data_IF_141464355002
#
_entry.id   IF_141464355002
#
_cell.length_a   1.000
_cell.length_b   1.000
_cell.length_c   1.000
_cell.angle_alpha   90.00
_cell.angle_beta   90.00
_cell.angle_gamma   90.00
#
_symmetry.space_group_name_H-M   'P 1'
#
loop_
_entity.id
_entity.type
_entity.pdbx_description
1 polymer ?
2 polymer ?
3 water ?
#
# COMPACT_ATOMS: atom_id res chain seq x y z
N UNK A 7 -26.64 6.31 -16.05
CA UNK A 7 -26.14 5.57 -14.89
C UNK A 7 -26.90 5.92 -13.61
N UNK A 8 -28.01 6.61 -13.74
CA UNK A 8 -28.78 7.01 -12.56
C UNK A 8 -29.29 5.81 -11.76
N UNK A 9 -29.40 4.63 -12.38
CA UNK A 9 -29.79 3.44 -11.62
C UNK A 9 -28.72 3.01 -10.62
N UNK A 10 -27.50 3.56 -10.79
CA UNK A 10 -26.37 3.26 -9.90
C UNK A 10 -26.31 4.17 -8.67
N UNK A 11 -27.18 5.18 -8.66
CA UNK A 11 -27.18 6.17 -7.58
C UNK A 11 -27.11 5.53 -6.20
N UNK A 12 -27.76 4.38 -6.01
CA UNK A 12 -27.77 3.74 -4.72
C UNK A 12 -26.34 3.49 -4.17
N UNK A 13 -25.41 3.15 -5.04
CA UNK A 13 -24.01 2.99 -4.68
C UNK A 13 -23.34 4.27 -4.17
N UNK A 14 -23.90 5.44 -4.51
CA UNK A 14 -23.28 6.68 -4.04
C UNK A 14 -24.01 7.22 -2.82
N UNK A 15 -25.20 6.69 -2.56
CA UNK A 15 -26.07 7.35 -1.60
C UNK A 15 -25.92 6.89 -0.15
N UNK A 16 -24.80 6.22 0.13
CA UNK A 16 -24.42 5.81 1.47
C UNK A 16 -24.18 7.03 2.37
N UNK A 17 -24.82 7.03 3.53
CA UNK A 17 -24.64 8.11 4.53
C UNK A 17 -23.34 7.91 5.31
N UNK A 18 -22.44 8.92 5.24
CA UNK A 18 -21.17 8.82 5.98
C UNK A 18 -21.37 8.75 7.49
N UNK A 19 -22.43 9.37 8.00
CA UNK A 19 -22.70 9.34 9.45
C UNK A 19 -23.01 7.93 9.99
N UNK A 20 -23.22 6.97 9.09
CA UNK A 20 -23.43 5.59 9.50
C UNK A 20 -22.10 4.86 9.65
N UNK A 21 -21.03 5.49 9.17
CA UNK A 21 -19.72 4.90 9.24
C UNK A 21 -18.90 5.55 10.35
N UNK A 22 -18.67 4.81 11.43
CA UNK A 22 -17.88 5.33 12.55
C UNK A 22 -16.46 5.61 12.10
N UNK A 23 -15.88 6.70 12.60
CA UNK A 23 -14.56 7.14 12.16
C UNK A 23 -13.52 6.93 13.24
N UNK A 24 -12.33 6.39 12.88
CA UNK A 24 -12.03 5.95 11.52
C UNK A 24 -12.49 4.53 11.30
N UNK A 25 -12.81 4.18 10.05
CA UNK A 25 -13.18 2.80 9.73
C UNK A 25 -12.01 1.85 10.03
N UNK A 26 -12.34 0.59 10.36
CA UNK A 26 -11.35 -0.42 10.67
C UNK A 26 -10.45 -0.67 9.47
N UNK A 27 -11.05 -0.67 8.28
CA UNK A 27 -10.31 -0.90 7.03
C UNK A 27 -9.29 0.21 6.74
N UNK A 28 -9.36 1.31 7.49
CA UNK A 28 -8.47 2.45 7.27
C UNK A 28 -7.18 2.33 8.06
N UNK A 29 -6.19 1.67 7.47
CA UNK A 29 -4.93 1.40 8.15
C UNK A 29 -3.82 2.39 7.76
N UNK A 30 -2.60 2.15 8.23
CA UNK A 30 -1.48 3.07 8.01
C UNK A 30 -0.73 2.85 6.70
N UNK A 31 -0.93 1.71 6.04
CA UNK A 31 -0.31 1.50 4.73
C UNK A 31 -1.13 2.12 3.60
N UNK A 32 -2.22 2.80 3.95
CA UNK A 32 -3.09 3.44 2.97
C UNK A 32 -3.35 4.91 3.28
N UNK A 33 -3.44 5.24 4.56
CA UNK A 33 -3.71 6.62 4.95
C UNK A 33 -2.59 7.19 5.82
N UNK A 34 -2.43 8.51 5.73
CA UNK A 34 -1.42 9.23 6.49
C UNK A 34 -2.12 9.93 7.64
N UNK A 35 -1.35 10.43 8.61
CA UNK A 35 -1.94 11.02 9.83
C UNK A 35 -2.89 12.20 9.58
N UNK A 36 -2.80 12.85 8.43
CA UNK A 36 -3.78 13.89 8.11
C UNK A 36 -5.17 13.28 8.08
N UNK A 37 -5.25 12.04 7.60
CA UNK A 37 -6.51 11.30 7.50
C UNK A 37 -7.19 11.14 8.84
N UNK A 38 -6.44 10.64 9.83
CA UNK A 38 -7.02 10.32 11.13
C UNK A 38 -7.33 11.57 11.92
N UNK A 39 -6.84 12.70 11.41
CA UNK A 39 -7.11 13.99 12.02
C UNK A 39 -8.57 14.41 11.81
N UNK A 40 -9.19 13.90 10.75
CA UNK A 40 -10.60 14.21 10.48
C UNK A 40 -11.49 13.83 11.65
N UNK A 41 -12.59 14.56 11.83
CA UNK A 41 -13.44 14.36 12.99
C UNK A 41 -14.62 13.44 12.76
N UNK A 42 -14.86 13.09 11.50
CA UNK A 42 -15.96 12.19 11.15
C UNK A 42 -15.81 11.78 9.70
N UNK A 43 -16.45 10.67 9.31
CA UNK A 43 -16.37 10.19 7.94
C UNK A 43 -16.89 11.25 6.99
N UNK A 44 -17.94 11.96 7.41
CA UNK A 44 -18.51 13.01 6.59
C UNK A 44 -17.43 14.08 6.31
N UNK A 45 -16.69 14.48 7.33
CA UNK A 45 -15.61 15.47 7.14
C UNK A 45 -14.64 15.08 6.02
N UNK A 46 -14.27 13.80 5.97
CA UNK A 46 -13.36 13.27 4.96
C UNK A 46 -13.96 13.27 3.56
N UNK A 47 -15.21 12.83 3.44
CA UNK A 47 -15.85 12.73 2.15
C UNK A 47 -16.00 14.11 1.52
N UNK A 48 -16.31 15.09 2.36
CA UNK A 48 -16.51 16.47 1.94
C UNK A 48 -15.22 17.04 1.37
N UNK A 49 -14.10 16.71 2.00
CA UNK A 49 -12.79 17.16 1.51
C UNK A 49 -12.45 16.42 0.22
N UNK A 50 -12.88 15.17 0.13
CA UNK A 50 -12.70 14.40 -1.08
C UNK A 50 -13.49 15.00 -2.27
N UNK A 51 -14.74 15.36 -2.02
CA UNK A 51 -15.54 15.98 -3.06
C UNK A 51 -14.91 17.30 -3.48
N UNK A 52 -14.48 18.09 -2.51
CA UNK A 52 -13.84 19.36 -2.77
C UNK A 52 -12.56 19.22 -3.61
N UNK A 53 -11.71 18.26 -3.25
CA UNK A 53 -10.47 18.09 -3.99
C UNK A 53 -10.78 17.76 -5.44
N UNK A 54 -11.58 16.71 -5.64
CA UNK A 54 -11.80 16.21 -6.98
C UNK A 54 -12.73 17.10 -7.78
N UNK A 55 -13.32 18.10 -7.15
CA UNK A 55 -14.14 19.03 -7.90
C UNK A 55 -13.21 19.88 -8.75
N UNK A 56 -12.00 20.06 -8.25
CA UNK A 56 -10.99 20.88 -8.92
C UNK A 56 -10.91 20.50 -10.38
N UNK A 57 -10.36 21.39 -11.19
CA UNK A 57 -10.29 21.11 -12.62
C UNK A 57 -8.97 20.42 -12.95
N UNK A 58 -9.07 19.13 -13.20
CA UNK A 58 -7.93 18.33 -13.60
C UNK A 58 -8.16 17.88 -15.03
N UNK A 59 -7.25 18.28 -15.90
CA UNK A 59 -7.29 17.81 -17.28
C UNK A 59 -6.77 16.39 -17.27
N UNK A 60 -7.10 15.62 -18.32
CA UNK A 60 -6.68 14.22 -18.40
C UNK A 60 -5.18 14.00 -18.12
N UNK A 61 -4.36 15.04 -18.29
CA UNK A 61 -2.92 14.90 -18.18
C UNK A 61 -2.39 15.09 -16.76
N UNK A 62 -3.25 15.57 -15.86
CA UNK A 62 -2.78 15.93 -14.52
C UNK A 62 -2.98 14.86 -13.45
N UNK A 63 -2.80 13.60 -13.84
CA UNK A 63 -2.84 12.51 -12.88
C UNK A 63 -1.92 12.75 -11.68
N UNK A 64 -0.74 13.29 -11.95
CA UNK A 64 0.26 13.40 -10.89
C UNK A 64 -0.15 14.42 -9.85
N UNK A 65 -0.52 15.61 -10.31
CA UNK A 65 -0.97 16.66 -9.40
C UNK A 65 -2.19 16.21 -8.60
N UNK A 66 -3.09 15.48 -9.25
CA UNK A 66 -4.28 14.97 -8.53
C UNK A 66 -3.88 14.15 -7.29
N UNK A 67 -3.11 13.09 -7.51
CA UNK A 67 -2.75 12.23 -6.40
C UNK A 67 -2.00 13.01 -5.32
N UNK A 68 -1.15 13.96 -5.74
CA UNK A 68 -0.45 14.78 -4.77
C UNK A 68 -1.44 15.59 -3.95
N UNK A 69 -2.38 16.25 -4.63
CA UNK A 69 -3.40 17.02 -3.92
C UNK A 69 -4.23 16.10 -3.02
N UNK A 70 -4.50 14.90 -3.51
CA UNK A 70 -5.22 13.93 -2.69
C UNK A 70 -4.44 13.62 -1.41
N UNK A 71 -3.16 13.31 -1.57
CA UNK A 71 -2.29 13.07 -0.42
C UNK A 71 -2.31 14.29 0.49
N UNK A 72 -2.04 15.44 -0.11
CA UNK A 72 -1.90 16.68 0.63
C UNK A 72 -3.17 17.08 1.39
N UNK A 73 -4.32 17.04 0.74
CA UNK A 73 -5.52 17.60 1.35
C UNK A 73 -6.41 16.60 2.13
N UNK A 74 -6.40 15.32 1.76
CA UNK A 74 -7.27 14.33 2.42
C UNK A 74 -6.56 13.25 3.25
N UNK A 75 -5.27 13.02 2.98
CA UNK A 75 -4.51 12.05 3.76
C UNK A 75 -4.42 10.69 3.10
N UNK A 76 -4.95 10.61 1.88
CA UNK A 76 -4.87 9.35 1.14
C UNK A 76 -3.48 9.19 0.59
N UNK A 77 -2.83 8.07 0.91
CA UNK A 77 -1.49 7.83 0.40
C UNK A 77 -1.50 7.86 -1.10
N UNK A 78 -0.41 8.33 -1.68
CA UNK A 78 -0.36 8.58 -3.12
C UNK A 78 -0.40 7.30 -3.97
N UNK A 79 0.25 6.24 -3.54
CA UNK A 79 0.16 5.00 -4.31
C UNK A 79 -1.24 4.35 -4.23
N UNK A 80 -1.96 4.60 -3.13
CA UNK A 80 -3.34 4.09 -2.99
C UNK A 80 -4.30 4.77 -3.98
N UNK A 81 -4.29 6.11 -4.00
CA UNK A 81 -5.04 6.85 -5.02
C UNK A 81 -4.78 6.30 -6.42
N UNK A 82 -3.52 5.98 -6.69
CA UNK A 82 -3.14 5.57 -8.04
C UNK A 82 -3.77 4.26 -8.49
N UNK A 83 -3.80 3.26 -7.62
CA UNK A 83 -4.38 1.97 -7.99
C UNK A 83 -5.93 2.04 -8.08
N UNK A 84 -6.52 2.84 -7.21
CA UNK A 84 -7.95 3.16 -7.27
C UNK A 84 -8.32 3.76 -8.63
N UNK A 85 -7.76 4.93 -8.95
CA UNK A 85 -8.07 5.58 -10.22
C UNK A 85 -7.89 4.57 -11.32
N UNK A 86 -6.95 3.66 -11.13
CA UNK A 86 -6.67 2.63 -12.11
C UNK A 86 -7.83 1.61 -12.21
N UNK A 87 -8.38 1.19 -11.07
CA UNK A 87 -9.52 0.29 -11.14
C UNK A 87 -10.81 1.05 -11.50
N UNK A 88 -10.76 2.38 -11.40
CA UNK A 88 -11.88 3.23 -11.82
C UNK A 88 -11.80 3.65 -13.27
N UNK A 89 -10.89 3.02 -14.02
CA UNK A 89 -10.60 3.42 -15.40
C UNK A 89 -10.35 4.95 -15.50
N UNK A 90 -9.88 5.54 -14.41
CA UNK A 90 -9.57 6.96 -14.36
C UNK A 90 -10.77 7.89 -14.25
N UNK A 91 -11.94 7.32 -13.98
CA UNK A 91 -13.17 8.10 -13.86
C UNK A 91 -13.32 8.66 -12.45
N UNK A 92 -12.92 9.91 -12.30
CA UNK A 92 -12.96 10.64 -11.03
C UNK A 92 -14.31 10.72 -10.36
N UNK A 93 -15.39 10.61 -11.13
CA UNK A 93 -16.71 10.71 -10.54
C UNK A 93 -17.03 9.52 -9.65
N UNK A 94 -16.38 8.39 -9.93
CA UNK A 94 -16.63 7.16 -9.19
C UNK A 94 -15.72 7.09 -7.96
N UNK A 95 -14.90 8.12 -7.78
CA UNK A 95 -13.90 8.13 -6.69
C UNK A 95 -14.55 8.12 -5.29
N UNK A 96 -15.54 8.99 -5.05
CA UNK A 96 -16.21 8.91 -3.75
C UNK A 96 -16.93 7.55 -3.58
N UNK A 97 -17.43 6.97 -4.67
CA UNK A 97 -18.16 5.68 -4.58
C UNK A 97 -17.24 4.57 -4.06
N UNK A 98 -15.98 4.62 -4.47
CA UNK A 98 -15.00 3.66 -4.00
C UNK A 98 -14.88 3.69 -2.47
N UNK A 99 -14.60 4.86 -1.94
CA UNK A 99 -14.45 5.03 -0.51
C UNK A 99 -15.69 4.70 0.30
N UNK A 100 -16.85 5.19 -0.13
CA UNK A 100 -18.09 4.97 0.63
C UNK A 100 -18.37 3.47 0.73
N UNK A 101 -18.15 2.75 -0.36
CA UNK A 101 -18.37 1.30 -0.37
C UNK A 101 -17.27 0.54 0.36
N UNK A 102 -16.04 1.01 0.21
CA UNK A 102 -14.91 0.43 0.95
C UNK A 102 -15.17 0.49 2.44
N UNK A 103 -15.51 1.68 2.92
CA UNK A 103 -15.79 1.91 4.33
C UNK A 103 -17.10 1.29 4.80
N UNK A 104 -18.13 1.37 3.96
CA UNK A 104 -19.43 0.86 4.38
C UNK A 104 -19.37 -0.64 4.65
N UNK A 105 -18.80 -1.38 3.72
CA UNK A 105 -18.77 -2.84 3.79
C UNK A 105 -17.42 -3.38 4.28
N UNK A 106 -16.57 -2.49 4.79
CA UNK A 106 -15.18 -2.81 5.16
C UNK A 106 -14.48 -3.79 4.21
N UNK A 107 -14.21 -3.35 2.99
CA UNK A 107 -13.56 -4.19 2.01
C UNK A 107 -12.83 -3.32 0.98
N UNK A 108 -11.58 -3.69 0.68
CA UNK A 108 -10.74 -2.96 -0.25
C UNK A 108 -10.12 -3.88 -1.31
N UNK A 109 -10.61 -3.81 -2.56
CA UNK A 109 -11.64 -2.91 -3.06
C UNK A 109 -13.05 -3.49 -2.93
N UNK A 110 -14.09 -2.66 -3.17
CA UNK A 110 -15.44 -3.23 -3.09
C UNK A 110 -15.63 -4.21 -4.26
N UNK A 111 -16.08 -5.43 -3.95
CA UNK A 111 -16.12 -6.49 -4.96
C UNK A 111 -17.32 -6.45 -5.91
N UNK A 112 -18.39 -5.75 -5.55
CA UNK A 112 -19.58 -5.78 -6.41
C UNK A 112 -20.19 -4.42 -6.63
N UNK A 113 -19.45 -3.56 -7.33
CA UNK A 113 -19.84 -2.17 -7.53
C UNK A 113 -19.53 -1.75 -8.96
N UNK A 114 -20.54 -1.29 -9.69
CA UNK A 114 -20.29 -0.95 -11.09
C UNK A 114 -19.28 0.20 -11.16
N UNK A 115 -18.39 0.14 -12.14
CA UNK A 115 -17.34 1.12 -12.26
C UNK A 115 -16.05 0.75 -11.53
N UNK A 116 -16.15 -0.16 -10.55
CA UNK A 116 -14.97 -0.59 -9.80
C UNK A 116 -14.47 -1.93 -10.32
N UNK A 117 -13.45 -1.89 -11.17
CA UNK A 117 -12.90 -3.07 -11.82
C UNK A 117 -11.95 -3.80 -10.87
N UNK A 118 -12.31 -5.04 -10.54
CA UNK A 118 -11.46 -5.90 -9.71
C UNK A 118 -10.50 -6.70 -10.57
N UNK A 119 -9.57 -7.41 -9.93
CA UNK A 119 -8.62 -8.23 -10.66
C UNK A 119 -9.35 -9.25 -11.52
N UNK A 120 -10.29 -9.96 -10.90
CA UNK A 120 -11.05 -11.01 -11.57
C UNK A 120 -11.86 -10.45 -12.74
N UNK A 121 -12.35 -9.22 -12.59
CA UNK A 121 -13.01 -8.53 -13.69
C UNK A 121 -12.01 -8.42 -14.82
N UNK A 122 -10.82 -7.93 -14.50
CA UNK A 122 -9.80 -7.78 -15.52
C UNK A 122 -9.42 -9.14 -16.13
N UNK A 123 -9.24 -10.14 -15.27
CA UNK A 123 -8.92 -11.49 -15.75
C UNK A 123 -10.06 -12.08 -16.59
N UNK A 124 -11.25 -11.51 -16.49
CA UNK A 124 -12.38 -11.99 -17.27
C UNK A 124 -12.46 -11.35 -18.66
N UNK A 125 -11.75 -10.24 -18.83
CA UNK A 125 -11.67 -9.58 -20.13
C UNK A 125 -10.96 -10.44 -21.17
N UNK A 126 -10.17 -11.39 -20.67
CA UNK A 126 -9.36 -12.23 -21.53
C UNK A 126 -10.08 -13.54 -21.88
N UNK A 127 -11.39 -13.57 -21.66
CA UNK A 127 -12.20 -14.76 -21.92
C UNK A 127 -13.01 -14.66 -23.22
N UNK A 128 -12.96 -15.71 -24.03
CA UNK A 128 -13.81 -15.80 -25.21
C UNK A 128 -15.20 -16.32 -24.86
N UNK A 129 -15.39 -16.66 -23.59
CA UNK A 129 -16.66 -17.19 -23.13
C UNK A 129 -17.75 -16.10 -23.20
N UNK A 130 -18.68 -16.26 -24.14
CA UNK A 130 -19.78 -15.32 -24.27
C UNK A 130 -20.41 -15.01 -22.90
N UNK A 131 -20.55 -16.03 -22.07
CA UNK A 131 -21.07 -15.85 -20.72
C UNK A 131 -20.22 -14.90 -19.88
N UNK A 132 -18.90 -14.98 -20.03
CA UNK A 132 -17.98 -14.14 -19.25
C UNK A 132 -18.05 -12.68 -19.67
N UNK A 133 -18.22 -12.46 -20.96
CA UNK A 133 -18.33 -11.11 -21.47
C UNK A 133 -19.64 -10.50 -20.99
N UNK A 134 -20.73 -11.25 -21.19
CA UNK A 134 -22.07 -10.86 -20.77
C UNK A 134 -22.04 -10.44 -19.31
N UNK A 135 -21.32 -11.22 -18.49
CA UNK A 135 -21.24 -10.98 -17.05
C UNK A 135 -20.67 -9.61 -16.75
N UNK A 136 -19.61 -9.24 -17.47
CA UNK A 136 -18.96 -7.95 -17.26
C UNK A 136 -19.81 -6.79 -17.74
N UNK A 137 -20.54 -7.00 -18.83
CA UNK A 137 -21.43 -5.98 -19.33
C UNK A 137 -22.54 -5.75 -18.30
N UNK A 138 -23.13 -6.83 -17.80
CA UNK A 138 -24.18 -6.72 -16.77
C UNK A 138 -23.68 -5.99 -15.52
N UNK A 139 -22.43 -6.21 -15.12
CA UNK A 139 -21.89 -5.57 -13.93
C UNK A 139 -21.54 -4.08 -14.09
N UNK A 140 -20.79 -3.72 -15.13
CA UNK A 140 -20.24 -2.36 -15.28
C UNK A 140 -20.90 -1.50 -16.35
N UNK A 141 -21.60 -2.15 -17.29
CA UNK A 141 -22.26 -1.47 -18.40
C UNK A 141 -21.52 -1.62 -19.72
N UNK A 142 -22.25 -1.54 -20.83
CA UNK A 142 -21.63 -1.63 -22.15
C UNK A 142 -20.49 -0.63 -22.27
N UNK A 143 -20.78 0.63 -21.98
CA UNK A 143 -19.80 1.71 -22.11
C UNK A 143 -18.50 1.51 -21.35
N UNK A 144 -18.60 1.08 -20.09
CA UNK A 144 -17.40 0.88 -19.28
C UNK A 144 -16.64 -0.33 -19.79
N UNK A 145 -17.37 -1.32 -20.29
CA UNK A 145 -16.79 -2.51 -20.88
C UNK A 145 -15.86 -2.16 -22.06
N UNK A 146 -16.44 -1.53 -23.07
CA UNK A 146 -15.73 -1.22 -24.29
C UNK A 146 -14.48 -0.36 -24.03
N UNK A 147 -14.61 0.57 -23.09
CA UNK A 147 -13.48 1.38 -22.69
C UNK A 147 -12.37 0.57 -21.99
N UNK A 148 -12.77 -0.40 -21.18
CA UNK A 148 -11.81 -1.21 -20.44
C UNK A 148 -11.02 -2.11 -21.38
N UNK A 149 -11.67 -2.51 -22.48
CA UNK A 149 -11.00 -3.29 -23.52
C UNK A 149 -9.84 -2.50 -24.12
N UNK A 150 -10.10 -1.29 -24.59
CA UNK A 150 -9.06 -0.43 -25.17
C UNK A 150 -7.80 -0.41 -24.32
N UNK A 151 -7.98 -0.21 -23.01
CA UNK A 151 -6.86 -0.18 -22.08
C UNK A 151 -6.16 -1.53 -22.06
N UNK A 152 -6.97 -2.59 -21.98
CA UNK A 152 -6.46 -3.96 -21.95
C UNK A 152 -5.72 -4.31 -23.24
N UNK A 153 -6.13 -3.67 -24.34
CA UNK A 153 -5.50 -3.88 -25.64
C UNK A 153 -4.36 -2.88 -25.86
N UNK A 154 -3.67 -2.54 -24.77
CA UNK A 154 -2.52 -1.66 -24.84
C UNK A 154 -1.57 -1.95 -23.67
N UNK B 6 32.81 -6.05 5.86
CA UNK B 6 33.50 -6.60 7.03
C UNK B 6 32.70 -6.36 8.32
N UNK B 7 33.26 -5.56 9.22
CA UNK B 7 32.64 -5.34 10.52
C UNK B 7 31.72 -4.15 10.46
N UNK B 8 30.71 -4.16 11.32
CA UNK B 8 29.80 -3.02 11.42
C UNK B 8 29.18 -3.07 12.78
N UNK B 9 29.14 -1.91 13.45
CA UNK B 9 28.45 -1.80 14.72
C UNK B 9 26.92 -1.98 14.61
N UNK B 10 26.39 -2.09 13.39
CA UNK B 10 24.96 -2.41 13.20
C UNK B 10 24.69 -3.89 13.48
N UNK B 11 25.75 -4.67 13.62
CA UNK B 11 25.57 -6.11 13.81
C UNK B 11 24.75 -6.43 15.07
N UNK B 12 24.68 -5.50 16.03
CA UNK B 12 23.88 -5.76 17.23
C UNK B 12 22.37 -5.81 16.92
N UNK B 13 21.99 -5.24 15.79
CA UNK B 13 20.58 -5.28 15.37
C UNK B 13 20.26 -6.57 14.62
N UNK B 14 21.31 -7.19 14.07
CA UNK B 14 21.13 -8.44 13.31
C UNK B 14 21.37 -9.70 14.11
N UNK B 15 22.08 -9.60 15.22
CA UNK B 15 22.52 -10.82 15.87
C UNK B 15 21.74 -11.16 17.11
N UNK B 16 20.54 -10.60 17.23
CA UNK B 16 19.65 -10.91 18.34
C UNK B 16 19.34 -12.40 18.26
N UNK B 17 19.41 -13.08 19.40
CA UNK B 17 19.28 -14.53 19.36
C UNK B 17 17.79 -14.84 19.36
N UNK B 18 17.29 -15.48 18.29
CA UNK B 18 15.86 -15.77 18.21
C UNK B 18 15.39 -16.66 19.37
N UNK B 19 16.27 -17.52 19.92
CA UNK B 19 15.86 -18.40 21.03
C UNK B 19 15.47 -17.58 22.25
N UNK B 20 15.84 -16.31 22.27
CA UNK B 20 15.47 -15.43 23.38
C UNK B 20 14.09 -14.79 23.19
N UNK B 21 13.50 -15.03 22.04
CA UNK B 21 12.20 -14.46 21.70
C UNK B 21 11.16 -15.60 21.77
N UNK B 22 10.29 -15.56 22.76
CA UNK B 22 9.30 -16.63 22.87
C UNK B 22 8.33 -16.54 21.70
N UNK B 23 7.90 -17.70 21.22
CA UNK B 23 7.12 -17.81 20.00
C UNK B 23 5.76 -18.42 20.27
N UNK B 24 4.71 -17.87 19.65
CA UNK B 24 4.78 -16.67 18.80
C UNK B 24 4.87 -15.40 19.64
N UNK B 25 5.62 -14.39 19.18
CA UNK B 25 5.70 -13.13 19.92
C UNK B 25 4.35 -12.40 19.95
N UNK B 26 4.14 -11.68 21.04
CA UNK B 26 2.89 -10.98 21.29
C UNK B 26 2.53 -10.03 20.16
N UNK B 27 3.54 -9.33 19.64
CA UNK B 27 3.29 -8.31 18.62
C UNK B 27 2.81 -8.94 17.31
N UNK B 28 2.97 -10.26 17.16
CA UNK B 28 2.59 -10.92 15.91
C UNK B 28 1.11 -11.24 15.86
N UNK B 29 0.31 -10.32 15.34
CA UNK B 29 -1.15 -10.47 15.33
C UNK B 29 -1.68 -11.06 14.02
N UNK B 30 -2.92 -11.54 14.03
CA UNK B 30 -3.47 -12.20 12.85
C UNK B 30 -3.81 -11.22 11.72
N UNK B 31 -3.80 -9.93 12.02
CA UNK B 31 -3.93 -8.94 10.95
C UNK B 31 -2.61 -8.70 10.21
N UNK B 32 -1.53 -9.22 10.78
CA UNK B 32 -0.18 -9.08 10.18
C UNK B 32 0.34 -10.39 9.60
N UNK B 33 -0.06 -11.50 10.22
CA UNK B 33 0.48 -12.81 9.88
C UNK B 33 -0.62 -13.82 9.66
N UNK B 34 -0.30 -14.85 8.89
CA UNK B 34 -1.24 -15.91 8.50
C UNK B 34 -1.00 -17.20 9.25
N UNK B 35 -1.96 -18.15 9.14
CA UNK B 35 -1.85 -19.42 9.86
C UNK B 35 -0.49 -20.10 9.75
N UNK B 36 0.09 -20.16 8.55
CA UNK B 36 1.40 -20.76 8.38
C UNK B 36 2.41 -20.25 9.41
N UNK B 37 2.37 -18.94 9.67
CA UNK B 37 3.36 -18.33 10.55
C UNK B 37 3.23 -18.88 11.98
N UNK B 38 2.01 -18.94 12.48
CA UNK B 38 1.80 -19.40 13.85
C UNK B 38 2.11 -20.89 13.98
N UNK B 39 2.27 -21.56 12.85
CA UNK B 39 2.65 -22.98 12.87
C UNK B 39 4.16 -23.23 12.92
N UNK B 40 4.98 -22.19 12.74
CA UNK B 40 6.42 -22.37 12.97
C UNK B 40 6.61 -22.85 14.41
N UNK B 41 7.66 -23.62 14.67
CA UNK B 41 7.87 -24.16 16.00
C UNK B 41 8.60 -23.21 16.96
N UNK B 42 9.24 -22.19 16.40
CA UNK B 42 10.08 -21.30 17.20
C UNK B 42 10.44 -20.08 16.37
N UNK B 43 10.96 -19.06 17.03
CA UNK B 43 11.32 -17.85 16.32
C UNK B 43 12.43 -18.13 15.32
N UNK B 44 13.34 -19.04 15.67
CA UNK B 44 14.45 -19.41 14.79
C UNK B 44 14.01 -20.11 13.51
N UNK B 45 12.98 -20.96 13.62
CA UNK B 45 12.44 -21.61 12.43
C UNK B 45 11.92 -20.55 11.46
N UNK B 46 11.24 -19.55 12.00
CA UNK B 46 10.72 -18.46 11.16
C UNK B 46 11.87 -17.71 10.49
N UNK B 47 12.93 -17.43 11.24
CA UNK B 47 14.02 -16.62 10.73
C UNK B 47 14.76 -17.34 9.60
N UNK B 48 14.98 -18.64 9.79
CA UNK B 48 15.66 -19.44 8.76
C UNK B 48 14.83 -19.52 7.46
N UNK B 49 13.51 -19.67 7.57
CA UNK B 49 12.65 -19.61 6.38
C UNK B 49 12.75 -18.24 5.71
N UNK B 50 12.68 -17.18 6.53
CA UNK B 50 12.84 -15.83 6.02
C UNK B 50 14.16 -15.68 5.27
N UNK B 51 15.25 -16.09 5.91
CA UNK B 51 16.56 -15.99 5.26
C UNK B 51 16.59 -16.73 3.94
N UNK B 52 15.91 -17.87 3.87
CA UNK B 52 15.87 -18.66 2.65
C UNK B 52 15.24 -17.85 1.54
N UNK B 53 14.07 -17.33 1.83
CA UNK B 53 13.30 -16.54 0.88
C UNK B 53 14.04 -15.31 0.35
N UNK B 54 14.60 -14.50 1.26
CA UNK B 54 15.19 -13.25 0.81
C UNK B 54 16.55 -13.48 0.13
N UNK B 55 17.14 -14.63 0.36
CA UNK B 55 18.40 -14.95 -0.28
C UNK B 55 18.15 -15.61 -1.63
N UNK B 56 16.88 -15.66 -2.03
CA UNK B 56 16.52 -16.08 -3.38
C UNK B 56 16.94 -15.00 -4.37
N UNK B 57 16.64 -15.22 -5.65
CA UNK B 57 17.09 -14.30 -6.70
C UNK B 57 15.97 -13.43 -7.23
N UNK B 58 16.08 -12.12 -7.03
CA UNK B 58 15.05 -11.21 -7.49
C UNK B 58 15.65 -10.06 -8.27
N UNK B 59 15.01 -9.72 -9.39
CA UNK B 59 15.38 -8.52 -10.14
C UNK B 59 14.74 -7.36 -9.42
N UNK B 60 15.31 -6.16 -9.60
CA UNK B 60 14.78 -4.91 -9.03
C UNK B 60 13.28 -4.76 -9.27
N UNK B 61 12.79 -5.43 -10.31
CA UNK B 61 11.40 -5.29 -10.72
C UNK B 61 10.47 -6.32 -10.09
N UNK B 62 11.00 -7.20 -9.22
CA UNK B 62 10.22 -8.34 -8.72
C UNK B 62 9.72 -8.23 -7.27
N UNK B 63 9.35 -7.02 -6.84
CA UNK B 63 8.74 -6.81 -5.54
C UNK B 63 7.47 -7.64 -5.34
N UNK B 64 6.69 -7.78 -6.42
CA UNK B 64 5.43 -8.51 -6.38
C UNK B 64 5.65 -9.97 -6.05
N UNK B 65 6.58 -10.61 -6.76
CA UNK B 65 6.91 -12.00 -6.52
C UNK B 65 7.46 -12.19 -5.10
N UNK B 66 8.34 -11.30 -4.66
CA UNK B 66 8.97 -11.46 -3.36
C UNK B 66 7.90 -11.45 -2.29
N UNK B 67 6.98 -10.51 -2.41
CA UNK B 67 5.88 -10.35 -1.48
C UNK B 67 4.98 -11.59 -1.49
N UNK B 68 4.76 -12.15 -2.68
CA UNK B 68 4.01 -13.39 -2.79
C UNK B 68 4.79 -14.54 -2.15
N UNK B 69 6.10 -14.55 -2.34
CA UNK B 69 6.93 -15.62 -1.76
C UNK B 69 6.96 -15.54 -0.23
N UNK B 70 6.99 -14.33 0.31
CA UNK B 70 6.96 -14.16 1.77
C UNK B 70 5.60 -14.52 2.39
N UNK B 71 4.54 -14.36 1.63
CA UNK B 71 3.23 -14.80 2.08
C UNK B 71 3.20 -16.34 2.11
N UNK B 72 3.48 -16.97 0.96
CA UNK B 72 3.44 -18.44 0.82
C UNK B 72 4.39 -19.22 1.72
N UNK B 73 5.60 -18.71 1.91
CA UNK B 73 6.68 -19.45 2.59
C UNK B 73 6.87 -19.09 4.06
N UNK B 74 6.57 -17.84 4.43
CA UNK B 74 6.80 -17.40 5.82
C UNK B 74 5.55 -16.92 6.50
N UNK B 75 4.45 -16.83 5.75
CA UNK B 75 3.17 -16.50 6.34
C UNK B 75 3.01 -15.04 6.68
N UNK B 76 3.77 -14.17 6.01
CA UNK B 76 3.60 -12.74 6.23
C UNK B 76 2.55 -12.23 5.25
N UNK B 77 1.56 -11.48 5.73
CA UNK B 77 0.52 -10.93 4.86
C UNK B 77 1.16 -9.94 3.89
N UNK B 78 0.62 -9.89 2.68
CA UNK B 78 1.23 -9.15 1.58
C UNK B 78 1.26 -7.65 1.81
N UNK B 79 0.17 -7.08 2.33
CA UNK B 79 0.18 -5.66 2.67
C UNK B 79 1.25 -5.26 3.71
N UNK B 80 1.54 -6.18 4.63
CA UNK B 80 2.58 -5.98 5.63
C UNK B 80 3.97 -6.06 4.99
N UNK B 81 4.24 -7.12 4.23
CA UNK B 81 5.51 -7.23 3.54
C UNK B 81 5.75 -6.00 2.71
N UNK B 82 4.68 -5.48 2.11
CA UNK B 82 4.76 -4.28 1.27
C UNK B 82 5.14 -3.02 2.06
N UNK B 83 4.49 -2.78 3.19
CA UNK B 83 4.87 -1.66 4.05
C UNK B 83 6.33 -1.77 4.49
N UNK B 84 6.74 -3.00 4.80
CA UNK B 84 8.09 -3.24 5.29
C UNK B 84 9.11 -2.86 4.23
N UNK B 85 8.95 -3.38 3.01
CA UNK B 85 9.87 -3.05 1.92
C UNK B 85 10.01 -1.55 1.76
N UNK B 86 8.89 -0.87 1.89
CA UNK B 86 8.89 0.58 1.83
C UNK B 86 9.74 1.21 2.94
N UNK B 87 9.56 0.74 4.18
CA UNK B 87 10.41 1.18 5.30
C UNK B 87 11.89 0.93 5.03
N UNK B 88 12.19 -0.15 4.30
CA UNK B 88 13.57 -0.54 4.07
C UNK B 88 14.15 0.00 2.75
N UNK B 89 13.46 0.92 2.09
CA UNK B 89 13.91 1.42 0.79
C UNK B 89 14.27 0.28 -0.15
N UNK B 90 13.55 -0.83 -0.04
CA UNK B 90 13.76 -1.98 -0.90
C UNK B 90 14.97 -2.87 -0.58
N UNK B 91 15.66 -2.58 0.52
CA UNK B 91 16.83 -3.37 0.87
C UNK B 91 16.41 -4.69 1.53
N UNK B 92 16.44 -5.76 0.74
CA UNK B 92 16.05 -7.10 1.21
C UNK B 92 16.77 -7.56 2.47
N UNK B 93 18.04 -7.17 2.59
CA UNK B 93 18.93 -7.73 3.60
C UNK B 93 18.62 -7.20 5.00
N UNK B 94 17.72 -6.23 5.06
CA UNK B 94 17.33 -5.64 6.33
C UNK B 94 16.01 -6.25 6.87
N UNK B 95 15.42 -7.16 6.09
CA UNK B 95 14.20 -7.87 6.52
C UNK B 95 14.38 -8.60 7.86
N UNK B 96 15.47 -9.38 7.99
CA UNK B 96 15.60 -10.14 9.24
C UNK B 96 15.67 -9.21 10.44
N UNK B 97 16.44 -8.15 10.26
CA UNK B 97 16.60 -7.13 11.28
C UNK B 97 15.25 -6.53 11.68
N UNK B 98 14.40 -6.22 10.70
CA UNK B 98 13.08 -5.69 10.99
C UNK B 98 12.33 -6.61 11.98
N UNK B 99 12.25 -7.89 11.67
CA UNK B 99 11.47 -8.81 12.51
C UNK B 99 12.07 -9.07 13.89
N UNK B 100 13.39 -9.25 13.92
CA UNK B 100 14.07 -9.50 15.19
C UNK B 100 13.79 -8.37 16.18
N UNK B 101 13.95 -7.12 15.74
CA UNK B 101 13.68 -5.97 16.60
C UNK B 101 12.21 -5.74 16.92
N UNK B 102 11.35 -5.92 15.92
CA UNK B 102 9.90 -5.87 16.13
C UNK B 102 9.49 -6.86 17.23
N UNK B 103 9.96 -8.08 17.10
CA UNK B 103 9.56 -9.14 18.02
C UNK B 103 10.20 -8.87 19.40
N UNK B 104 11.47 -8.47 19.39
CA UNK B 104 12.19 -8.28 20.64
C UNK B 104 11.64 -7.12 21.45
N UNK B 105 11.28 -6.04 20.78
CA UNK B 105 10.93 -4.83 21.49
C UNK B 105 9.44 -4.54 21.45
N UNK B 106 8.68 -5.40 20.81
CA UNK B 106 7.23 -5.28 20.87
C UNK B 106 6.78 -3.97 20.25
N UNK B 107 7.34 -3.68 19.07
CA UNK B 107 7.07 -2.43 18.37
C UNK B 107 7.02 -2.69 16.86
N UNK B 108 6.24 -1.90 16.17
CA UNK B 108 6.07 -2.10 14.75
C UNK B 108 5.66 -0.80 14.08
N UNK B 109 6.56 -0.22 13.27
CA UNK B 109 7.94 -0.68 12.99
C UNK B 109 8.89 -0.40 14.14
N UNK B 110 10.03 -1.10 14.19
CA UNK B 110 11.05 -0.74 15.21
C UNK B 110 11.50 0.70 14.93
N UNK B 111 11.41 1.57 15.93
CA UNK B 111 11.57 3.02 15.73
C UNK B 111 13.02 3.51 15.81
N UNK B 112 13.96 2.68 16.23
CA UNK B 112 15.34 3.14 16.43
C UNK B 112 16.37 2.21 15.80
N UNK B 113 16.11 1.74 14.59
CA UNK B 113 16.98 0.76 13.99
C UNK B 113 17.54 1.28 12.66
N UNK B 114 18.87 1.32 12.54
CA UNK B 114 19.47 1.66 11.24
C UNK B 114 18.89 0.84 10.08
N UNK B 115 18.50 1.53 9.01
CA UNK B 115 18.00 0.89 7.82
C UNK B 115 16.49 0.78 7.83
N UNK B 116 15.87 1.05 8.98
CA UNK B 116 14.40 1.06 9.07
C UNK B 116 13.89 2.49 9.19
N UNK B 117 13.34 2.98 8.10
CA UNK B 117 12.89 4.37 8.01
C UNK B 117 11.47 4.45 8.55
N UNK B 118 11.28 5.27 9.58
CA UNK B 118 9.96 5.54 10.15
C UNK B 118 9.30 6.76 9.52
N UNK B 119 8.03 6.99 9.87
CA UNK B 119 7.32 8.19 9.45
C UNK B 119 8.05 9.44 9.90
N UNK B 120 8.46 9.46 11.16
CA UNK B 120 9.24 10.60 11.67
C UNK B 120 10.55 10.77 10.90
N UNK B 121 11.24 9.67 10.59
CA UNK B 121 12.48 9.75 9.82
C UNK B 121 12.22 10.47 8.49
N UNK B 122 11.19 10.03 7.78
CA UNK B 122 10.86 10.59 6.48
C UNK B 122 10.46 12.07 6.55
N UNK B 123 9.86 12.46 7.67
CA UNK B 123 9.44 13.84 7.86
C UNK B 123 10.62 14.76 8.14
N UNK B 124 11.65 14.22 8.80
CA UNK B 124 12.86 14.98 9.09
C UNK B 124 13.67 15.15 7.83
N UNK B 125 13.59 14.16 6.95
CA UNK B 125 14.35 14.18 5.70
C UNK B 125 13.97 15.33 4.78
N UNK B 126 12.71 15.75 4.84
CA UNK B 126 12.20 16.81 3.99
C UNK B 126 12.03 18.12 4.74
N UNK B 127 12.45 18.14 6.00
CA UNK B 127 12.26 19.33 6.85
C UNK B 127 13.39 20.28 6.59
N UNK B 128 14.44 19.75 5.98
CA UNK B 128 15.66 20.49 5.73
C UNK B 128 16.07 21.38 6.91
N UNK B 129 15.86 20.83 8.10
CA UNK B 129 16.37 21.35 9.36
C UNK B 129 17.67 20.60 9.65
N UNK B 130 18.79 21.30 9.51
CA UNK B 130 20.11 20.67 9.53
C UNK B 130 20.37 19.73 10.72
N UNK B 131 19.80 20.05 11.88
CA UNK B 131 20.03 19.22 13.05
C UNK B 131 19.29 17.86 12.95
N UNK B 132 18.02 17.89 12.56
CA UNK B 132 17.27 16.66 12.32
C UNK B 132 17.94 15.78 11.26
N UNK B 133 18.53 16.40 10.25
CA UNK B 133 19.17 15.63 9.20
C UNK B 133 20.49 15.02 9.65
N UNK B 134 21.22 15.74 10.50
CA UNK B 134 22.43 15.18 11.08
C UNK B 134 22.09 13.93 11.88
N UNK B 135 20.95 13.95 12.57
CA UNK B 135 20.52 12.77 13.33
C UNK B 135 20.15 11.61 12.41
N UNK B 136 19.53 11.90 11.26
CA UNK B 136 19.19 10.84 10.31
C UNK B 136 20.44 10.19 9.73
N UNK B 137 21.44 11.01 9.42
CA UNK B 137 22.67 10.51 8.84
C UNK B 137 23.40 9.59 9.85
N UNK B 138 23.40 9.97 11.11
CA UNK B 138 24.00 9.15 12.16
C UNK B 138 23.24 7.83 12.31
N UNK B 139 21.91 7.88 12.21
CA UNK B 139 21.11 6.66 12.31
C UNK B 139 21.25 5.70 11.11
N UNK B 140 21.16 6.22 9.90
CA UNK B 140 21.09 5.36 8.71
C UNK B 140 22.36 5.38 7.87
N UNK B 141 23.17 6.42 8.03
CA UNK B 141 24.35 6.59 7.19
C UNK B 141 24.08 7.39 5.93
N UNK B 142 25.15 7.97 5.36
CA UNK B 142 25.02 8.80 4.17
C UNK B 142 24.48 8.00 2.98
N UNK B 143 24.97 6.78 2.80
CA UNK B 143 24.52 5.93 1.71
C UNK B 143 23.01 5.68 1.69
N UNK B 144 22.47 5.29 2.83
CA UNK B 144 21.02 5.10 2.95
C UNK B 144 20.28 6.44 2.82
N UNK B 145 20.84 7.48 3.43
CA UNK B 145 20.30 8.83 3.31
C UNK B 145 20.09 9.24 1.84
N UNK B 146 21.14 9.12 1.03
CA UNK B 146 21.04 9.51 -0.36
C UNK B 146 20.06 8.61 -1.11
N UNK B 147 20.08 7.31 -0.80
CA UNK B 147 19.13 6.37 -1.39
C UNK B 147 17.69 6.81 -1.08
N UNK B 148 17.45 7.24 0.15
CA UNK B 148 16.12 7.65 0.58
C UNK B 148 15.74 8.95 -0.14
N UNK B 149 16.71 9.85 -0.29
CA UNK B 149 16.49 11.09 -1.05
C UNK B 149 16.05 10.74 -2.47
N UNK B 150 16.74 9.77 -3.08
CA UNK B 150 16.35 9.29 -4.41
C UNK B 150 14.99 8.60 -4.37
N UNK B 151 14.64 8.09 -3.20
CA UNK B 151 13.34 7.47 -2.97
C UNK B 151 12.25 8.54 -3.08
N UNK B 152 12.61 9.79 -2.80
CA UNK B 152 11.70 10.93 -2.96
C UNK B 152 12.11 11.86 -4.11
N UNK B 153 12.12 11.31 -5.33
CA UNK B 153 12.40 12.08 -6.54
C UNK B 153 11.43 11.69 -7.65
N UNK C 7 -14.98 14.25 -16.34
CA UNK C 7 -13.77 14.45 -15.57
C UNK C 7 -13.01 13.14 -15.48
N UNK C 8 -12.27 12.82 -16.52
CA UNK C 8 -11.54 11.57 -16.53
C UNK C 8 -10.05 11.77 -16.77
N UNK C 9 -9.25 11.05 -15.98
CA UNK C 9 -7.80 11.12 -16.06
C UNK C 9 -7.30 10.18 -17.16
N UNK C 10 -6.42 10.69 -18.03
CA UNK C 10 -5.81 9.90 -19.09
C UNK C 10 -5.24 8.63 -18.48
N UNK C 11 -5.58 7.48 -19.08
CA UNK C 11 -5.23 6.22 -18.47
C UNK C 11 -3.74 5.93 -18.61
N UNK C 12 -3.13 6.45 -19.67
CA UNK C 12 -1.70 6.30 -19.89
C UNK C 12 -0.90 6.90 -18.74
N UNK C 13 -1.23 8.14 -18.40
CA UNK C 13 -0.55 8.85 -17.32
C UNK C 13 -0.69 8.08 -16.00
N UNK C 14 -1.85 7.46 -15.79
CA UNK C 14 -2.09 6.66 -14.59
C UNK C 14 -1.32 5.34 -14.60
N UNK C 15 -1.44 4.60 -15.69
CA UNK C 15 -0.92 3.24 -15.78
C UNK C 15 0.59 3.20 -15.58
N UNK C 16 1.24 4.34 -15.81
CA UNK C 16 2.69 4.45 -15.66
C UNK C 16 3.05 5.14 -14.36
N UNK C 17 2.15 5.97 -13.85
CA UNK C 17 2.34 6.55 -12.52
C UNK C 17 2.26 5.44 -11.49
N UNK C 18 1.61 4.34 -11.87
CA UNK C 18 1.50 3.16 -11.01
C UNK C 18 2.85 2.45 -10.96
N UNK C 19 3.31 2.01 -12.13
CA UNK C 19 4.64 1.42 -12.25
C UNK C 19 5.70 2.31 -11.58
N UNK C 20 5.52 3.62 -11.70
CA UNK C 20 6.43 4.58 -11.08
C UNK C 20 6.45 4.48 -9.56
N UNK C 21 5.29 4.26 -8.94
CA UNK C 21 5.21 4.25 -7.49
C UNK C 21 5.53 2.89 -6.88
N UNK C 22 5.68 1.87 -7.72
CA UNK C 22 5.99 0.54 -7.19
C UNK C 22 7.40 0.56 -6.57
N UNK C 23 7.63 -0.30 -5.59
CA UNK C 23 8.92 -0.33 -4.92
C UNK C 23 9.92 -1.17 -5.70
N UNK C 24 11.17 -0.72 -5.74
CA UNK C 24 12.22 -1.44 -6.46
C UNK C 24 13.10 -2.20 -5.49
N UNK C 25 13.33 -3.48 -5.75
CA UNK C 25 14.24 -4.26 -4.92
C UNK C 25 15.71 -3.83 -5.09
N UNK C 26 16.34 -3.50 -3.96
CA UNK C 26 17.70 -2.99 -3.93
C UNK C 26 18.72 -4.06 -4.28
#
# INVERSE_FOLDING_TARGET
SAIRSDFSNEDIYDNIDPDTISFPPKIATTDLFLPLFFHFGSTRQFMDKLHEVISGDYEPSQAEKLVQDLCDETGIRKNFSTSILTCLSGDLMVFPRYFLNMFKDNVNPPPNVPGIWTHDDDESLKSNDQEQIRKLVKKHGTGRMEMRKRFFEKDLL
SAIRSDFSNEDIYDNIDPDTISFPPKIATTDLFLPLFFHFGSTRQFMDKLHEVISGDYEPSQAEKLVQDLCDETGIRKNFSTSILTCLSGDLMVFPRYFLNMFKDNVNPPPNVPGIWTHDDDESLKSNDQEQIRKLVKKHGTGRMEMRKRFFEKDLL
SEKGNAKMIDFATLSKLKKKYQIILDR
#
